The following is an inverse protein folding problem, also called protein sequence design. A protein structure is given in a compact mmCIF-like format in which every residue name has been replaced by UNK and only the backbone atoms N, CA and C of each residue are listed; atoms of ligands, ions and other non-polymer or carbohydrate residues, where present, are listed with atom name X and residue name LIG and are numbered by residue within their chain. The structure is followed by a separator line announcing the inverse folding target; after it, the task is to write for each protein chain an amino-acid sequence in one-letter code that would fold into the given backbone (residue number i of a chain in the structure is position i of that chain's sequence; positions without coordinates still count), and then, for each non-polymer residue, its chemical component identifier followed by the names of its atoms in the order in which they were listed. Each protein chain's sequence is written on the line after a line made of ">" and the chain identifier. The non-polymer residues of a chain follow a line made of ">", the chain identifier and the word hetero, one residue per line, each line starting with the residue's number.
data_IF_540626202621
#
_entry.id   IF_540626202621
#
_cell.length_a   1.000
_cell.length_b   1.000
_cell.length_c   1.000
_cell.angle_alpha   90.00
_cell.angle_beta   90.00
_cell.angle_gamma   90.00
#
_symmetry.space_group_name_H-M   'P 1'
#
loop_
_entity.id
_entity.type
_entity.pdbx_description
1 polymer ?
#
# COMPACT_ATOMS: atom_id res chain seq x y z
N UNK A 1 -19.05 7.60 -14.44
CA UNK A 1 -18.13 7.87 -12.98
C UNK A 1 -17.50 9.06 -13.23
N UNK A 2 -17.74 9.97 -12.30
CA UNK A 2 -17.52 11.02 -12.49
C UNK A 2 -15.81 11.73 -11.64
N UNK A 3 -15.09 12.82 -12.31
CA UNK A 3 -13.48 12.76 -11.48
C UNK A 3 -14.17 13.28 -9.81
N UNK A 4 -15.25 13.76 -9.61
CA UNK A 4 -15.33 14.08 -8.54
C UNK A 4 -15.46 12.80 -7.52
N UNK A 5 -15.88 11.33 -8.02
CA UNK A 5 -16.02 10.32 -7.19
C UNK A 5 -14.46 9.72 -7.37
N UNK A 6 -13.71 10.00 -8.35
CA UNK A 6 -12.10 9.38 -8.11
C UNK A 6 -11.78 10.22 -7.04
N UNK A 7 -11.38 11.13 -7.29
CA UNK A 7 -11.41 12.13 -5.81
C UNK A 7 -11.46 11.84 -4.38
N UNK A 8 -12.62 11.45 -4.14
CA UNK A 8 -13.28 10.85 -3.02
C UNK A 8 -12.87 9.92 -2.51
N UNK A 9 -12.64 8.60 -3.68
CA UNK A 9 -12.43 7.49 -2.75
C UNK A 9 -11.20 7.44 -2.84
N UNK A 10 -10.20 8.26 -3.57
CA UNK A 10 -8.72 8.42 -3.13
C UNK A 10 -8.71 8.72 -1.96
N UNK A 11 -9.20 9.96 -1.30
CA UNK A 11 -9.23 10.62 -0.06
C UNK A 11 -9.34 9.77 0.92
N UNK A 12 -10.63 9.19 0.73
CA UNK A 12 -10.85 8.23 1.61
C UNK A 12 -10.35 6.95 2.07
N UNK A 13 -9.49 5.77 1.09
CA UNK A 13 -8.69 5.01 0.81
C UNK A 13 -7.51 5.47 1.75
N UNK A 14 -6.93 6.92 0.93
CA UNK A 14 -5.71 7.05 1.54
C UNK A 14 -5.81 7.71 2.98
N UNK A 15 -7.20 8.13 3.73
CA UNK A 15 -7.45 8.22 5.04
C UNK A 15 -7.23 6.97 6.19
N UNK A 16 -7.73 5.96 5.58
CA UNK A 16 -8.08 4.65 6.45
C UNK A 16 -6.20 4.01 6.02
N UNK A 17 -5.52 4.37 5.25
CA UNK A 17 -4.23 3.63 4.58
C UNK A 17 -3.66 4.15 5.86
N UNK A 18 -3.51 5.51 6.11
CA UNK A 18 -2.91 5.95 7.24
C UNK A 18 -3.13 5.95 8.56
N UNK A 19 -4.42 5.90 9.17
CA UNK A 19 -4.68 5.44 9.98
C UNK A 19 -4.29 4.22 10.56
N UNK A 20 -4.41 3.67 9.96
CA UNK A 20 -3.97 1.84 9.73
C UNK A 20 -2.77 1.65 9.95
N UNK A 21 -2.05 2.03 9.24
CA UNK A 21 -0.73 2.47 9.20
C UNK A 21 0.10 2.88 10.27
N UNK A 22 -0.22 3.98 11.18
CA UNK A 22 0.27 5.07 12.01
C UNK A 22 -0.32 3.64 12.97
N UNK A 23 -1.22 3.23 13.11
CA UNK A 23 -1.98 2.12 14.08
C UNK A 23 -1.25 1.58 14.29
N UNK A 24 -0.97 0.70 13.73
CA UNK A 24 -0.06 -0.91 13.51
C UNK A 24 1.34 -0.45 13.88
N UNK A 25 1.98 0.71 13.30
CA UNK A 25 2.95 1.25 14.22
C UNK A 25 3.32 0.70 15.51
N UNK A 26 2.58 2.02 15.70
CA UNK A 26 2.70 2.72 17.47
C UNK A 26 2.05 0.95 17.92
N UNK A 27 1.50 0.47 17.99
CA UNK A 27 0.85 -0.95 18.65
C UNK A 27 2.32 -2.01 18.83
N UNK A 28 2.74 -2.36 17.46
CA UNK A 28 4.23 -2.44 17.41
C UNK A 28 5.18 -2.31 18.64
N UNK A 29 5.43 -0.89 18.42
CA UNK A 29 6.15 0.38 19.27
C UNK A 29 5.89 -0.19 20.76
N UNK A 30 4.45 -0.64 21.40
CA UNK A 30 4.26 -0.28 22.62
C UNK A 30 4.71 -2.00 23.19
N UNK A 31 4.09 -3.51 21.73
CA UNK A 31 4.40 -4.88 22.09
C UNK A 31 5.81 -4.71 22.71
N UNK A 32 6.77 -4.28 21.37
CA UNK A 32 7.90 -4.74 21.38
C UNK A 32 9.49 -3.65 21.98
N UNK A 33 8.78 -4.38 23.53
CA UNK A 33 9.93 -3.30 24.89
C UNK A 33 11.27 -3.16 24.24
N UNK A 34 12.02 -4.02 23.01
CA UNK A 34 13.66 -3.27 22.64
C UNK A 34 13.71 -2.11 22.03
N UNK A 35 12.64 -1.80 21.64
CA UNK A 35 12.90 -1.21 19.45
C UNK A 35 13.28 0.70 20.15
N UNK A 36 13.03 0.96 21.38
CA UNK A 36 13.34 2.23 21.51
C UNK A 36 12.13 2.85 23.09
N UNK A 37 13.03 3.00 24.06
CA UNK A 37 12.23 3.69 24.84
C UNK A 37 11.68 4.97 24.37
N UNK A 38 12.47 5.92 23.54
CA UNK A 38 12.27 7.04 23.17
C UNK A 38 10.70 7.63 22.54
N UNK A 39 9.77 7.77 23.23
CA UNK A 39 8.41 7.81 23.04
C UNK A 39 7.90 9.17 21.58
N UNK A 40 8.97 9.81 21.24
CA UNK A 40 8.74 10.96 20.36
C UNK A 40 9.58 10.24 18.99
N UNK A 41 10.68 9.43 18.63
CA UNK A 41 11.13 8.46 18.43
C UNK A 41 9.85 7.65 17.44
N UNK A 42 9.31 6.87 18.40
CA UNK A 42 8.18 5.73 18.25
C UNK A 42 7.35 6.47 17.18
N UNK A 43 6.80 7.66 17.54
CA UNK A 43 5.53 8.54 17.25
C UNK A 43 5.94 8.80 15.80
N UNK A 44 7.52 9.36 15.60
CA UNK A 44 7.67 10.14 13.94
C UNK A 44 7.68 8.83 13.24
N UNK A 45 8.44 7.80 13.83
CA UNK A 45 8.37 6.23 12.76
C UNK A 45 6.80 5.87 12.27
N UNK A 46 5.98 5.95 13.35
CA UNK A 46 4.73 5.40 13.37
C UNK A 46 3.93 6.56 12.40
N UNK A 47 4.55 7.90 12.31
CA UNK A 47 3.68 8.76 11.03
C UNK A 47 4.46 8.22 9.59
N UNK A 48 6.07 8.15 9.77
CA UNK A 48 6.37 7.92 8.79
C UNK A 48 5.41 6.33 8.08
N UNK A 49 5.46 5.53 8.63
CA UNK A 49 4.75 4.09 8.37
C UNK A 49 3.27 4.41 7.74
N UNK A 50 2.68 5.53 8.74
CA UNK A 50 1.19 5.75 8.03
C UNK A 50 1.01 6.41 6.47
N UNK A 51 2.85 7.28 6.82
CA UNK A 51 2.37 8.22 5.10
C UNK A 51 3.02 6.87 3.89
N UNK A 52 3.81 6.24 4.20
CA UNK A 52 3.97 5.11 3.28
C UNK A 52 3.01 4.24 2.89
N UNK A 53 2.04 3.69 3.60
CA UNK A 53 1.00 2.74 3.39
C UNK A 53 -0.17 3.78 2.78
N UNK A 54 -0.39 5.19 3.17
CA UNK A 54 -0.97 5.87 2.57
C UNK A 54 -0.43 6.30 0.66
N UNK A 55 0.88 6.41 0.67
CA UNK A 55 1.55 6.73 -0.95
C UNK A 55 0.98 5.51 -1.58
N UNK A 56 0.75 4.27 -0.95
CA UNK A 56 0.84 3.07 -1.77
C UNK A 56 -0.50 2.61 -1.76
N UNK A 57 -1.40 3.28 -1.30
CA UNK A 57 -2.80 2.91 -1.41
C UNK A 57 -3.38 3.86 -2.01
N UNK A 58 -3.01 5.11 -2.42
CA UNK A 58 -3.41 6.48 -2.83
C UNK A 58 -3.14 5.98 -4.80
N UNK A 59 -1.82 5.32 -4.75
CA UNK A 59 -1.22 5.24 -6.30
C UNK A 59 -2.09 3.62 -6.56
N UNK A 60 -2.09 2.62 -6.10
CA UNK A 60 -2.63 1.50 -6.20
C UNK A 60 -4.80 1.87 -6.14
N UNK A 61 -5.32 2.82 -6.04
CA UNK A 61 -6.44 3.16 -6.41
C UNK A 61 -6.10 3.96 -7.42
N UNK A 62 -5.77 4.62 -7.58
CA UNK A 62 -5.36 5.71 -8.78
C UNK A 62 -5.10 4.87 -10.46
N UNK A 63 -3.91 4.06 -10.23
CA UNK A 63 -4.24 3.21 -11.04
C UNK A 63 -5.25 1.94 -11.23
N UNK A 64 -6.03 1.73 -10.46
CA UNK A 64 -7.44 0.56 -10.39
C UNK A 64 -8.41 1.53 -11.01
N UNK A 65 -8.74 3.06 -10.43
CA UNK A 65 -9.87 3.68 -11.41
C UNK A 65 -9.06 3.84 -12.90
N UNK A 66 -7.75 4.28 -13.70
CA UNK A 66 -7.15 4.34 -14.82
C UNK A 66 -7.83 3.12 -15.17
N UNK A 67 -7.06 1.92 -14.63
CA UNK A 67 -7.47 0.69 -15.99
C UNK A 67 -8.85 -0.04 -15.54
N UNK A 68 -9.99 0.50 -14.75
CA UNK A 68 -11.03 0.57 -14.77
C UNK A 68 -11.80 1.02 -16.22
N UNK A 69 -11.23 2.13 -16.68
CA UNK A 69 -11.62 2.46 -18.47
C UNK A 69 -11.27 1.52 -19.14
N UNK A 70 -10.69 0.61 -19.53
CA UNK A 70 -10.37 -0.76 -20.12
C UNK A 70 -11.01 -1.67 -20.48
N UNK A 71 -12.43 -2.21 -19.40
CA UNK A 71 -12.86 -2.50 -19.57
C UNK A 71 -12.42 -3.82 -19.11
N UNK A 72 -10.85 -4.57 -18.68
CA UNK A 72 -10.05 -5.60 -17.89
C UNK A 72 -11.03 -6.20 -17.16
N UNK A 73 -10.52 -7.30 -17.71
CA UNK A 73 -11.17 -8.69 -16.01
C UNK A 73 -10.69 -7.75 -14.67
N UNK A 74 -11.46 -8.10 -13.85
CA UNK A 74 -10.85 -7.61 -12.30
C UNK A 74 -10.15 -7.97 -11.92
N UNK A 75 -9.48 -9.50 -12.03
CA UNK A 75 -9.01 -10.07 -11.61
C UNK A 75 -7.13 -10.05 -12.30
N UNK A 76 -6.66 -9.71 -13.57
CA UNK A 76 -6.01 -8.97 -14.14
C UNK A 76 -5.79 -7.72 -14.18
N UNK A 77 -6.90 -6.85 -13.69
CA UNK A 77 -6.79 -5.38 -13.39
C UNK A 77 -6.18 -5.21 -12.08
N UNK A 78 -6.53 -5.81 -11.20
CA UNK A 78 -5.79 -6.16 -9.42
C UNK A 78 -4.31 -6.70 -9.78
N UNK A 79 -4.31 -7.84 -10.48
CA UNK A 79 -2.54 -7.55 -9.92
C UNK A 79 -1.52 -6.68 -11.25
N UNK A 80 -2.02 -5.89 -12.20
CA UNK A 80 -2.03 -5.21 -13.16
C UNK A 80 -1.25 -4.21 -11.82
N UNK A 81 -2.38 -3.24 -10.86
CA UNK A 81 -2.54 -2.73 -10.45
C UNK A 81 -1.07 -2.85 -8.82
N UNK A 82 -1.65 -3.73 -8.83
CA UNK A 82 -0.59 -4.61 -7.22
C UNK A 82 0.95 -4.13 -8.13
N UNK A 83 1.10 -4.71 -8.96
CA UNK A 83 2.70 -4.61 -9.92
C UNK A 83 3.18 -3.11 -10.06
N UNK A 84 2.27 -2.89 -10.66
CA UNK A 84 2.60 -1.09 -11.37
C UNK A 84 3.01 -0.15 -9.54
N UNK A 85 2.02 -0.50 -9.16
CA UNK A 85 2.29 0.04 -7.36
C UNK A 85 3.52 -0.07 -7.06
N UNK A 86 3.81 -1.79 -6.91
CA UNK A 86 4.97 -2.01 -6.12
C UNK A 86 5.94 -1.73 -6.58
N UNK A 87 6.06 -1.60 -8.06
CA UNK A 87 6.71 -1.40 -9.03
C UNK A 87 7.76 0.01 -9.19
N UNK A 88 6.85 1.27 -8.99
CA UNK A 88 6.73 2.68 -8.71
C UNK A 88 7.57 3.24 -7.27
N UNK A 89 7.03 2.27 -6.27
CA UNK A 89 7.34 2.45 -5.10
C UNK A 89 9.08 1.70 -4.69
N UNK A 90 9.14 0.57 -5.48
CA UNK A 90 10.13 0.18 -5.69
C UNK A 90 11.37 0.85 -6.73
N UNK A 91 11.23 1.80 -7.57
CA UNK A 91 11.92 2.23 -8.27
C UNK A 91 12.92 3.46 -7.35
N UNK A 92 12.49 3.83 -6.40
CA UNK A 92 13.27 4.62 -5.50
C UNK A 92 15.18 3.74 -5.15
N UNK A 93 14.86 2.61 -4.98
CA UNK A 93 15.84 1.51 -5.10
C UNK A 93 16.60 0.81 -5.80
N UNK A 94 16.12 1.51 -7.48
CA UNK A 94 16.69 1.05 -8.40
C UNK A 94 15.59 0.25 -8.96
N UNK A 95 15.87 -0.09 -10.62
CA UNK A 95 15.14 -0.46 -11.35
C UNK A 95 14.81 -2.00 -11.70
N UNK A 96 16.15 -2.91 -11.00
CA UNK A 96 16.17 -4.09 -10.76
C UNK A 96 15.51 -4.33 -9.71
N UNK A 97 15.48 -3.85 -8.45
CA UNK A 97 14.90 -3.80 -7.51
C UNK A 97 13.49 -3.70 -7.49
N UNK A 98 12.67 -2.85 -8.53
CA UNK A 98 11.56 -2.30 -8.74
C UNK A 98 10.75 -3.59 -9.28
N UNK A 99 11.38 -4.24 -10.13
CA UNK A 99 10.98 -5.30 -10.93
C UNK A 99 10.50 -6.52 -10.24
N UNK A 100 11.50 -6.82 -8.72
CA UNK A 100 11.89 -7.76 -8.31
C UNK A 100 10.75 -7.50 -6.83
N UNK A 101 10.39 -6.25 -7.02
CA UNK A 101 9.70 -5.74 -5.52
C UNK A 101 8.02 -5.68 -6.41
N UNK A 102 7.96 -6.08 -7.50
CA UNK A 102 6.15 -6.12 -8.31
C UNK A 102 6.41 -7.50 -8.55
N UNK A 103 7.25 -8.43 -9.14
CA UNK A 103 7.24 -9.64 -8.69
C UNK A 103 6.90 -10.54 -7.16
N UNK A 104 6.99 -9.93 -6.30
CA UNK A 104 7.23 -10.37 -5.18
C UNK A 104 5.53 -10.05 -4.28
N UNK A 105 5.25 -9.24 -4.84
CA UNK A 105 4.31 -8.50 -4.44
C UNK A 105 2.63 -9.22 -5.21
N UNK A 106 3.05 -9.36 -6.68
CA UNK A 106 1.80 -10.64 -7.25
C UNK A 106 2.11 -12.27 -6.39
N UNK A 107 3.44 -12.89 -6.33
CA UNK A 107 3.50 -13.91 -5.53
C UNK A 107 2.50 -14.00 -4.29
N UNK A 108 2.52 -12.42 -3.34
CA UNK A 108 2.22 -12.54 -2.02
C UNK A 108 0.81 -12.32 -1.99
N UNK A 109 0.08 -11.61 -3.38
CA UNK A 109 -1.51 -11.57 -3.10
C UNK A 109 -1.98 -13.02 -3.72
N UNK A 110 -1.53 -13.64 -4.91
CA UNK A 110 -1.57 -14.97 -5.05
C UNK A 110 -1.44 -15.72 -3.75
N UNK A 111 -0.50 -15.56 -2.86
CA UNK A 111 -0.40 -16.98 -1.49
C UNK A 111 -2.02 -16.34 -0.74
N UNK A 112 -1.98 -14.90 -0.62
CA UNK A 112 -3.17 -14.45 0.45
C UNK A 112 -4.31 -15.21 0.14
N UNK A 113 -4.58 -15.15 -1.26
CA UNK A 113 -6.10 -15.74 -1.89
C UNK A 113 -5.74 -17.54 -1.80
N UNK A 114 -4.99 -17.82 -1.58
CA UNK A 114 -5.28 -19.27 -1.75
C UNK A 114 -4.65 -20.08 -0.63
N UNK A 115 -4.66 -19.06 0.40
CA UNK A 115 -4.19 -19.15 1.76
C UNK A 115 -5.36 -18.93 2.54
N UNK A 116 -6.21 -18.21 2.38
CA UNK A 116 -7.76 -17.69 3.53
C UNK A 116 -7.08 -16.90 4.40
N UNK A 117 -5.65 -16.12 4.34
CA UNK A 117 -4.90 -16.17 5.30
C UNK A 117 -5.56 -14.35 5.64
N UNK A 118 -6.59 -14.32 6.30
CA UNK A 118 -7.58 -13.62 6.49
C UNK A 118 -9.10 -14.07 5.79
#
# INVERSE_FOLDING_TARGET
>A
MYIQDFYSNILEEATQSFIFGTINASVKALINKNENDNFIFNQVKALKEGIQFTQYNMLYTSITYIMGFYEINNKIKDAFSIFITSWLIGKRNGVGYAFKNGLLALIYNFIQKYTNLL
#
